data_IF_119057068553
#
_entry.id   IF_119057068553
#
_cell.length_a   1.000
_cell.length_b   1.000
_cell.length_c   1.000
_cell.angle_alpha   90.00
_cell.angle_beta   90.00
_cell.angle_gamma   90.00
#
_symmetry.space_group_name_H-M   'P 1'
#
loop_
_entity.id
_entity.type
_entity.pdbx_description
1 polymer ?
#
# COMPACT_ATOMS: atom_id res chain seq x y z
N UNK A 1 8.87 19.05 37.27
CA UNK A 1 9.64 17.95 37.48
C UNK A 1 10.03 17.77 35.86
N UNK A 2 10.92 17.69 35.58
CA UNK A 2 11.45 16.75 34.60
C UNK A 2 11.33 15.29 34.49
N UNK A 3 10.20 14.72 33.49
CA UNK A 3 10.03 13.04 33.28
C UNK A 3 11.34 12.53 33.41
N UNK A 4 11.95 11.30 34.13
CA UNK A 4 13.39 10.55 33.72
C UNK A 4 12.97 9.75 32.45
N UNK A 5 14.04 8.98 32.02
CA UNK A 5 14.33 8.78 30.70
C UNK A 5 13.49 7.34 30.74
N UNK A 6 13.06 6.53 32.15
CA UNK A 6 13.00 5.70 32.22
C UNK A 6 10.73 5.96 31.41
N UNK A 7 10.73 6.96 32.37
CA UNK A 7 9.12 7.55 31.78
C UNK A 7 8.93 8.33 30.77
N UNK A 8 10.08 8.91 29.83
CA UNK A 8 9.52 8.87 28.64
C UNK A 8 10.01 8.03 27.85
N UNK A 9 10.53 6.98 27.90
CA UNK A 9 10.26 5.21 27.40
C UNK A 9 8.87 5.06 27.35
N UNK A 10 8.39 4.75 28.30
CA UNK A 10 7.06 4.11 28.79
C UNK A 10 6.33 4.69 27.88
N UNK A 11 6.33 6.44 28.14
CA UNK A 11 5.38 6.95 27.09
C UNK A 11 5.10 6.82 25.98
N UNK A 12 6.20 6.99 25.07
CA UNK A 12 7.02 6.42 23.94
C UNK A 12 6.07 5.13 23.49
N UNK A 13 6.18 3.99 23.95
CA UNK A 13 6.11 2.61 23.99
C UNK A 13 3.70 2.62 23.55
N UNK A 14 3.63 3.59 25.10
CA UNK A 14 2.22 3.69 25.10
C UNK A 14 1.41 4.46 24.00
N UNK A 15 2.26 5.32 23.38
CA UNK A 15 2.16 6.61 22.25
C UNK A 15 2.24 5.27 21.14
N UNK A 16 2.54 4.16 21.08
CA UNK A 16 2.96 3.97 19.58
C UNK A 16 2.30 2.11 19.86
N UNK A 17 1.03 2.84 20.72
CA UNK A 17 -0.33 1.20 20.84
C UNK A 17 0.20 -0.04 21.37
N UNK A 18 1.85 0.18 22.25
CA UNK A 18 2.16 -1.44 22.60
C UNK A 18 1.66 -1.50 23.94
N UNK A 19 0.69 -2.11 24.51
CA UNK A 19 0.10 -2.37 25.69
C UNK A 19 0.61 -2.96 26.77
N UNK A 20 2.01 -3.91 26.12
CA UNK A 20 2.88 -4.03 27.83
C UNK A 20 4.30 -3.97 27.57
N UNK A 21 5.33 -3.88 27.92
CA UNK A 21 6.09 -4.15 28.42
C UNK A 21 7.03 -5.28 27.60
N UNK A 22 6.26 -6.79 27.50
CA UNK A 22 6.95 -7.74 27.08
C UNK A 22 6.44 -7.42 25.74
N UNK A 23 5.67 -6.93 25.12
CA UNK A 23 5.23 -6.44 23.57
C UNK A 23 6.29 -5.98 22.49
N UNK A 24 6.47 -5.01 23.55
CA UNK A 24 7.35 -3.98 23.21
C UNK A 24 9.09 -4.51 23.00
N UNK A 25 9.77 -5.35 24.24
CA UNK A 25 10.77 -5.99 24.23
C UNK A 25 11.06 -6.95 23.01
N UNK A 26 9.82 -7.78 22.78
CA UNK A 26 9.92 -8.44 22.04
C UNK A 26 9.90 -7.76 20.24
N UNK A 27 9.22 -7.52 20.28
CA UNK A 27 9.58 -6.15 19.26
C UNK A 27 10.84 -5.76 18.47
N UNK A 28 11.61 -5.14 19.62
CA UNK A 28 13.18 -4.59 19.54
C UNK A 28 13.86 -5.79 19.47
N UNK A 29 13.79 -6.93 19.61
CA UNK A 29 14.66 -8.16 20.02
C UNK A 29 15.70 -7.99 20.74
N UNK A 30 15.14 -6.87 22.47
CA UNK A 30 15.63 -7.11 23.09
C UNK A 30 14.89 -7.87 24.45
N UNK A 31 15.89 -8.28 25.21
CA UNK A 31 15.95 -9.38 26.45
C UNK A 31 14.46 -8.12 27.13
N UNK A 32 13.27 -8.82 27.71
CA UNK A 32 12.68 -8.67 28.82
C UNK A 32 12.75 -7.61 30.29
N UNK A 33 14.20 -8.25 30.61
CA UNK A 33 14.97 -7.70 32.08
C UNK A 33 15.44 -6.53 31.49
N UNK A 34 15.86 -6.83 30.40
CA UNK A 34 16.54 -5.17 29.71
C UNK A 34 15.45 -4.13 29.35
N UNK A 35 14.98 -4.57 28.70
CA UNK A 35 14.13 -3.46 28.58
C UNK A 35 12.87 -3.11 29.62
N UNK A 36 12.51 -3.77 31.05
CA UNK A 36 11.71 -2.98 31.68
C UNK A 36 13.07 -2.64 32.55
N UNK A 37 13.89 -2.55 32.92
CA UNK A 37 15.19 -2.00 33.80
C UNK A 37 15.39 -0.83 33.35
N UNK A 38 15.30 -0.42 31.47
CA UNK A 38 15.05 1.20 31.19
C UNK A 38 13.98 1.69 31.30
N UNK A 39 12.66 0.80 31.40
CA UNK A 39 11.68 1.55 31.36
C UNK A 39 10.91 2.60 32.94
N UNK A 40 11.78 1.27 34.06
CA UNK A 40 11.54 1.68 35.45
C UNK A 40 12.70 2.55 35.99
N UNK A 41 14.18 3.19 34.85
CA UNK A 41 14.58 4.24 35.51
C UNK A 41 15.48 3.43 36.39
N UNK A 42 15.70 1.97 36.00
CA UNK A 42 16.60 0.94 36.87
C UNK A 42 18.45 1.77 36.35
N UNK A 43 18.29 1.21 34.94
CA UNK A 43 19.52 1.40 34.49
C UNK A 43 19.27 2.77 33.26
N UNK A 44 19.97 3.46 32.97
CA UNK A 44 20.16 4.40 31.37
C UNK A 44 20.50 3.70 30.29
N UNK A 45 20.05 4.40 28.89
CA UNK A 45 20.11 3.77 28.17
C UNK A 45 20.83 4.10 27.15
N UNK A 46 21.69 3.86 26.66
CA UNK A 46 23.40 4.55 25.34
C UNK A 46 21.87 5.12 24.53
N UNK A 47 22.37 6.08 23.34
CA UNK A 47 22.31 6.64 22.04
C UNK A 47 21.94 5.58 21.20
N UNK A 48 22.81 4.56 20.84
CA UNK A 48 22.26 3.72 20.15
C UNK A 48 21.04 2.67 20.62
N UNK A 49 20.92 2.70 21.66
CA UNK A 49 19.56 1.88 22.23
C UNK A 49 18.55 3.06 22.16
N UNK A 50 18.37 4.22 22.33
CA UNK A 50 17.78 5.05 22.45
C UNK A 50 17.11 5.08 20.74
N UNK A 51 17.80 5.09 19.84
CA UNK A 51 17.48 5.27 18.07
C UNK A 51 17.13 4.19 18.07
N UNK A 52 17.40 2.82 18.50
CA UNK A 52 16.53 1.65 18.28
C UNK A 52 14.71 1.58 18.81
N UNK A 53 14.97 2.27 19.80
CA UNK A 53 13.54 2.50 20.23
C UNK A 53 12.57 3.40 19.44
N UNK A 54 13.21 4.07 19.09
CA UNK A 54 13.23 5.30 18.69
C UNK A 54 12.50 5.26 17.32
N UNK A 55 13.14 4.44 16.59
CA UNK A 55 12.66 3.71 15.39
C UNK A 55 11.22 3.01 15.16
N UNK A 56 11.78 2.18 16.23
CA UNK A 56 9.96 1.25 16.63
C UNK A 56 8.80 2.31 17.36
N UNK A 57 9.32 2.75 18.02
CA UNK A 57 7.90 3.74 18.64
C UNK A 57 7.58 4.95 17.73
N UNK A 58 8.30 5.22 16.54
CA UNK A 58 8.10 6.80 16.16
C UNK A 58 7.56 7.92 16.65
N UNK A 59 9.19 7.67 17.69
CA UNK A 59 9.75 8.98 18.13
C UNK A 59 11.10 9.52 17.89
N UNK A 60 11.47 10.45 19.00
CA UNK A 60 12.79 10.77 18.24
C UNK A 60 14.15 10.40 19.30
N UNK A 61 15.08 10.11 19.41
CA UNK A 61 16.27 9.45 20.17
C UNK A 61 16.16 10.60 21.09
N UNK A 62 16.79 11.96 20.58
CA UNK A 62 16.98 12.84 21.86
C UNK A 62 15.55 13.29 22.49
N UNK A 63 14.47 12.60 21.87
CA UNK A 63 13.25 13.10 23.07
C UNK A 63 13.45 11.89 24.21
N UNK A 64 13.65 10.32 23.92
CA UNK A 64 13.69 9.68 25.10
C UNK A 64 15.51 10.30 25.69
N UNK A 65 16.38 10.45 25.43
CA UNK A 65 17.42 10.64 25.83
C UNK A 65 17.35 12.35 26.97
N UNK A 66 17.16 12.67 26.24
CA UNK A 66 17.16 14.43 26.70
C UNK A 66 16.07 15.43 27.28
N UNK A 67 14.98 14.60 26.57
CA UNK A 67 13.54 14.79 26.40
C UNK A 67 13.29 16.55 25.68
N UNK A 68 14.35 16.94 24.87
CA UNK A 68 14.68 17.81 24.03
C UNK A 68 13.76 16.90 22.58
N UNK A 69 13.03 17.86 22.00
CA UNK A 69 12.67 17.54 20.71
C UNK A 69 11.03 16.92 20.82
N UNK A 70 10.54 16.89 19.77
CA UNK A 70 9.03 16.56 19.57
C UNK A 70 8.86 15.17 19.85
N UNK A 71 7.90 15.05 20.85
CA UNK A 71 7.48 13.34 21.22
C UNK A 71 6.69 12.55 20.31
N UNK A 72 6.12 13.31 19.07
CA UNK A 72 5.87 12.91 17.54
C UNK A 72 7.24 13.35 16.58
N UNK A 73 7.22 12.63 15.61
CA UNK A 73 8.01 13.47 14.63
C UNK A 73 6.50 14.83 13.96
N UNK A 74 6.93 16.16 14.13
CA UNK A 74 5.67 16.45 14.04
C UNK A 74 5.47 16.73 12.38
N UNK A 75 4.80 15.97 12.30
CA UNK A 75 3.68 16.25 10.85
C UNK A 75 3.49 17.86 10.96
N UNK A 76 4.18 18.59 10.40
CA UNK A 76 3.58 20.52 10.19
C UNK A 76 2.23 20.87 9.94
N UNK A 77 1.38 21.51 10.53
CA UNK A 77 -0.03 21.74 10.33
C UNK A 77 0.11 23.13 11.13
N UNK A 78 -1.05 24.00 10.77
CA UNK A 78 -2.22 23.97 10.13
C UNK A 78 -2.65 25.03 9.20
N UNK A 79 -3.84 24.80 8.89
CA UNK A 79 -4.39 26.02 8.09
C UNK A 79 -6.12 25.96 8.14
N UNK A 80 -6.79 26.65 8.86
CA UNK A 80 -7.82 26.67 9.27
C UNK A 80 -8.40 27.41 8.46
N UNK A 81 -9.57 26.90 7.02
CA UNK A 81 -11.04 26.74 6.94
C UNK A 81 -11.46 25.56 6.29
N UNK A 82 -12.58 25.41 7.14
CA UNK A 82 -13.37 24.24 6.50
C UNK A 82 -14.11 23.77 5.25
N UNK A 83 -13.15 23.70 4.59
CA UNK A 83 -14.02 22.78 2.91
C UNK A 83 -13.33 21.04 3.60
N UNK A 84 -15.57 20.98 3.63
CA UNK A 84 -15.83 19.46 3.38
C UNK A 84 -14.85 18.66 2.81
N UNK A 85 -13.86 17.59 3.74
CA UNK A 85 -13.37 16.69 3.39
C UNK A 85 -14.30 15.37 3.37
N UNK A 86 -14.59 14.65 2.00
CA UNK A 86 -15.66 14.09 2.27
C UNK A 86 -14.56 12.13 2.66
N UNK A 87 -13.32 12.59 2.95
CA UNK A 87 -12.26 11.23 3.07
C UNK A 87 -12.34 10.57 4.58
N UNK A 88 -13.00 11.65 5.64
CA UNK A 88 -12.96 11.14 7.09
C UNK A 88 -14.58 9.97 7.25
N UNK A 89 -14.25 8.99 6.65
CA UNK A 89 -15.06 8.09 7.27
C UNK A 89 -14.19 7.26 8.01
N UNK A 90 -15.01 7.21 9.07
CA UNK A 90 -13.96 6.18 10.48
C UNK A 90 -14.57 4.89 9.90
N UNK A 91 -13.59 4.16 9.47
CA UNK A 91 -13.75 2.68 9.02
C UNK A 91 -13.52 1.99 10.76
N UNK A 92 -14.83 2.10 11.45
CA UNK A 92 -14.73 1.53 12.46
C UNK A 92 -15.50 0.17 12.23
N UNK A 93 -15.26 -0.65 11.21
CA UNK A 93 -15.88 -1.50 11.15
C UNK A 93 -14.82 -3.14 10.64
N UNK A 94 -15.18 -3.78 11.92
CA UNK A 94 -14.84 -5.07 12.00
C UNK A 94 -14.37 -6.10 10.94
N UNK A 95 -13.21 -6.58 10.07
CA UNK A 95 -12.43 -7.53 10.03
C UNK A 95 -11.38 -8.15 10.42
N UNK A 96 -11.77 -9.38 11.57
CA UNK A 96 -10.82 -10.04 12.18
C UNK A 96 -10.24 -10.86 10.73
N UNK A 97 -9.09 -11.46 11.11
CA UNK A 97 -8.49 -12.42 10.45
C UNK A 97 -8.16 -12.36 8.73
N UNK A 98 -7.56 -11.81 8.11
CA UNK A 98 -6.51 -12.49 6.83
C UNK A 98 -5.50 -11.51 6.44
N UNK A 99 -4.24 -12.09 6.57
CA UNK A 99 -3.24 -11.87 4.92
C UNK A 99 -3.09 -10.42 5.01
N UNK A 100 -2.06 -9.40 5.27
CA UNK A 100 -1.41 -8.50 4.57
C UNK A 100 -1.06 -9.02 3.13
N UNK A 101 -2.10 -8.45 2.67
CA UNK A 101 -1.29 -8.51 1.31
C UNK A 101 -0.62 -7.40 0.56
N UNK A 102 0.63 -7.97 0.66
CA UNK A 102 1.75 -7.25 0.68
C UNK A 102 1.98 -6.92 -0.60
N UNK A 103 1.44 -5.35 -0.90
CA UNK A 103 1.48 -4.81 -1.57
C UNK A 103 2.70 -3.93 -1.94
N UNK A 104 4.07 -4.24 -1.70
CA UNK A 104 5.56 -3.74 -1.62
C UNK A 104 5.78 -2.96 -2.90
N UNK A 105 5.31 -1.84 -2.83
CA UNK A 105 6.17 -0.80 -3.84
C UNK A 105 7.09 -0.67 -2.83
N UNK A 106 7.07 -0.60 -1.66
CA UNK A 106 7.85 -0.65 -0.71
C UNK A 106 9.68 -1.11 -0.24
N UNK A 107 9.30 -2.61 -1.13
CA UNK A 107 10.56 -3.14 -1.55
C UNK A 107 11.78 -3.07 -2.87
N UNK A 108 10.55 -1.94 -3.56
CA UNK A 108 11.73 -1.20 -4.81
C UNK A 108 11.91 0.27 -4.29
N UNK A 109 13.00 0.95 -4.52
CA UNK A 109 13.64 1.96 -4.75
C UNK A 109 13.93 2.94 -6.22
N UNK A 110 13.24 3.91 -6.39
CA UNK A 110 13.21 4.53 -8.04
C UNK A 110 14.57 5.20 -8.02
N UNK A 111 15.07 4.96 -9.04
CA UNK A 111 16.46 5.39 -9.75
C UNK A 111 16.00 6.72 -10.07
N UNK A 112 14.85 7.08 -10.00
CA UNK A 112 14.50 8.52 -10.10
C UNK A 112 13.71 8.96 -9.43
N UNK A 113 14.39 10.18 -8.07
CA UNK A 113 13.28 10.52 -7.14
C UNK A 113 11.82 10.45 -7.85
N UNK A 114 10.96 10.25 -7.04
CA UNK A 114 9.29 9.97 -7.75
C UNK A 114 8.92 9.66 -8.96
N UNK A 115 9.75 8.63 -9.44
CA UNK A 115 9.31 8.02 -10.45
C UNK A 115 8.08 6.92 -10.38
N UNK A 116 7.39 6.49 -11.13
CA UNK A 116 6.40 5.35 -11.16
C UNK A 116 6.68 4.21 -12.26
N UNK A 117 6.61 3.29 -11.50
CA UNK A 117 7.37 2.25 -12.24
C UNK A 117 6.26 1.73 -13.32
N UNK A 118 6.85 0.72 -14.22
CA UNK A 118 6.40 0.27 -15.38
C UNK A 118 6.80 -1.33 -15.37
N UNK A 119 5.91 -1.96 -15.22
CA UNK A 119 5.94 -3.43 -15.00
C UNK A 119 5.73 -3.98 -15.99
N UNK A 120 6.39 -5.46 -16.33
CA UNK A 120 5.90 -6.19 -17.26
C UNK A 120 5.12 -7.06 -17.29
N UNK A 121 4.01 -7.19 -17.05
CA UNK A 121 2.47 -8.24 -17.02
C UNK A 121 2.75 -9.43 -17.70
N UNK A 122 3.13 -9.57 -18.31
CA UNK A 122 3.85 -10.70 -19.23
C UNK A 122 4.55 -11.85 -18.34
N UNK A 123 5.32 -11.26 -17.92
CA UNK A 123 6.67 -11.73 -17.41
C UNK A 123 6.25 -11.79 -15.35
N UNK A 124 5.64 -13.09 -15.42
CA UNK A 124 5.10 -13.24 -14.14
C UNK A 124 6.60 -14.42 -13.84
N UNK A 125 7.53 -13.67 -12.76
CA UNK A 125 8.34 -14.41 -12.41
C UNK A 125 8.34 -15.94 -11.42
N UNK A 126 8.18 -16.54 -11.49
CA UNK A 126 8.92 -17.68 -11.31
C UNK A 126 10.04 -17.71 -10.80
N UNK A 127 10.54 -18.57 -9.65
CA UNK A 127 11.93 -18.67 -9.24
C UNK A 127 13.30 -18.31 -9.90
N UNK A 128 13.27 -17.27 -10.22
CA UNK A 128 14.48 -17.39 -11.79
C UNK A 128 14.57 -15.88 -12.28
N UNK A 129 13.54 -14.78 -11.94
CA UNK A 129 13.90 -13.30 -12.56
C UNK A 129 15.21 -12.63 -12.08
N UNK A 130 16.05 -12.30 -13.11
CA UNK A 130 17.52 -11.15 -12.47
C UNK A 130 17.08 -10.05 -13.07
N UNK A 131 16.65 -9.44 -11.70
CA UNK A 131 16.32 -7.55 -11.84
C UNK A 131 15.48 -7.35 -10.75
N UNK A 132 15.24 -6.00 -10.84
CA UNK A 132 14.13 -5.09 -9.80
C UNK A 132 12.98 -5.52 -10.00
N UNK A 133 12.10 -6.27 -9.09
CA UNK A 133 10.68 -6.76 -9.59
C UNK A 133 9.73 -5.92 -8.73
N UNK A 134 8.58 -5.91 -9.13
CA UNK A 134 7.60 -5.49 -8.11
C UNK A 134 6.58 -6.81 -7.70
N UNK A 135 5.68 -6.96 -6.76
CA UNK A 135 5.19 -8.42 -6.34
C UNK A 135 3.63 -7.86 -6.62
N UNK A 136 3.07 -8.46 -7.14
CA UNK A 136 1.23 -8.17 -7.51
C UNK A 136 0.86 -9.49 -7.16
N UNK A 137 -0.63 -9.06 -6.90
CA UNK A 137 -1.66 -10.32 -6.15
C UNK A 137 -1.89 -11.25 -7.33
N UNK A 138 -1.63 -12.37 -7.36
CA UNK A 138 -2.26 -13.31 -8.61
C UNK A 138 -3.87 -14.14 -8.03
N UNK A 139 -4.14 -13.93 -7.04
CA UNK A 139 -5.03 -14.56 -6.82
C UNK A 139 -5.11 -15.07 -5.35
N UNK A 140 -5.98 -15.58 -4.63
CA UNK A 140 -5.78 -15.61 -2.77
C UNK A 140 -4.57 -16.16 -2.50
N UNK A 141 -4.26 -15.32 -1.73
CA UNK A 141 -2.63 -15.40 -1.61
C UNK A 141 -1.28 -15.84 -1.93
N UNK A 142 -1.41 -15.51 -3.14
CA UNK A 142 -0.34 -15.99 -4.09
C UNK A 142 0.37 -14.40 -4.83
N UNK A 143 1.61 -14.61 -4.72
CA UNK A 143 1.84 -13.01 -5.48
C UNK A 143 3.07 -13.69 -6.87
N UNK A 144 3.11 -12.60 -7.51
CA UNK A 144 3.80 -12.65 -8.64
C UNK A 144 4.74 -11.75 -8.90
N UNK A 145 5.86 -11.69 -9.12
CA UNK A 145 7.48 -11.17 -9.53
C UNK A 145 7.04 -10.80 -10.66
N UNK A 146 6.68 -9.47 -11.16
CA UNK A 146 6.77 -8.62 -12.17
C UNK A 146 8.19 -7.68 -12.46
N UNK A 147 8.28 -8.02 -13.93
CA UNK A 147 9.86 -7.31 -13.50
C UNK A 147 9.40 -5.87 -14.12
N UNK A 148 10.33 -4.61 -13.43
CA UNK A 148 10.03 -3.41 -13.76
C UNK A 148 10.64 -3.22 -15.06
N UNK A 149 10.36 -2.22 -16.39
CA UNK A 149 10.88 -2.22 -17.57
C UNK A 149 10.91 -0.46 -17.89
N UNK A 150 10.42 -0.21 -17.24
CA UNK A 150 10.53 1.96 -17.39
C UNK A 150 10.58 2.44 -16.00
N UNK A 151 10.92 3.53 -15.84
CA UNK A 151 10.43 4.61 -14.82
C UNK A 151 9.70 5.92 -15.57
N UNK A 152 8.40 6.37 -15.13
CA UNK A 152 7.76 7.49 -15.43
C UNK A 152 7.65 8.26 -14.31
N UNK A 153 8.29 9.30 -15.01
CA UNK A 153 8.34 10.70 -14.32
C UNK A 153 6.26 11.30 -14.34
N UNK A 154 6.12 11.27 -13.38
CA UNK A 154 4.19 12.01 -13.13
C UNK A 154 5.08 12.65 -12.32
N UNK A 155 4.24 14.25 -12.26
CA UNK A 155 4.00 15.27 -11.46
C UNK A 155 2.91 14.40 -10.30
N UNK A 156 3.41 14.62 -9.15
CA UNK A 156 2.68 13.78 -7.79
C UNK A 156 1.13 14.52 -8.06
N UNK A 157 1.42 16.03 -8.35
CA UNK A 157 -0.27 16.71 -8.59
C UNK A 157 -0.99 16.31 -9.48
N UNK A 158 -0.91 15.56 -10.21
CA UNK A 158 -1.32 15.21 -11.77
C UNK A 158 -1.97 13.94 -11.04
N UNK A 159 -1.10 13.06 -10.41
CA UNK A 159 -1.49 11.63 -9.81
C UNK A 159 -2.66 11.95 -8.78
N UNK A 160 -2.64 13.01 -8.42
CA UNK A 160 -3.13 13.13 -6.91
C UNK A 160 -4.82 13.64 -7.38
N UNK A 161 -4.59 14.72 -7.84
CA UNK A 161 -5.50 15.64 -8.10
C UNK A 161 -5.85 15.35 -9.61
N UNK A 162 -5.84 14.66 -10.57
CA UNK A 162 -6.51 14.89 -11.38
C UNK A 162 -6.71 13.16 -11.62
N UNK A 163 -5.84 12.19 -11.78
CA UNK A 163 -5.98 10.94 -11.92
C UNK A 163 -6.77 9.98 -10.83
N UNK A 164 -6.67 10.82 -9.57
CA UNK A 164 -7.02 10.73 -8.32
C UNK A 164 -6.53 9.31 -7.40
N UNK A 165 -5.13 9.09 -7.84
CA UNK A 165 -4.32 7.80 -7.49
C UNK A 165 -2.91 7.94 -6.18
N UNK A 166 -3.09 7.10 -5.79
CA UNK A 166 -1.78 7.18 -4.20
C UNK A 166 0.01 7.34 -5.07
N UNK A 167 0.28 8.25 -5.22
CA UNK A 167 1.63 8.59 -5.87
C UNK A 167 2.79 7.27 -5.42
N UNK A 168 2.71 6.61 -3.66
CA UNK A 168 2.96 5.39 -3.73
C UNK A 168 2.93 4.52 -3.81
N UNK A 169 1.57 4.06 -4.50
CA UNK A 169 0.71 2.76 -4.86
C UNK A 169 0.09 2.72 -6.24
N UNK A 170 0.76 3.68 -6.87
CA UNK A 170 0.35 3.55 -8.44
C UNK A 170 1.64 2.82 -9.36
N UNK A 171 1.52 2.07 -10.42
CA UNK A 171 2.05 1.38 -11.25
C UNK A 171 1.41 1.54 -12.70
N UNK A 172 2.39 1.37 -13.38
CA UNK A 172 2.23 1.73 -14.62
C UNK A 172 1.68 0.25 -15.87
N UNK A 173 1.28 -0.48 -16.39
CA UNK A 173 0.92 -1.49 -17.04
C UNK A 173 0.70 -1.10 -18.83
N UNK A 174 1.38 -2.05 -19.29
CA UNK A 174 0.90 -1.97 -20.71
C UNK A 174 -0.56 -2.63 -20.62
N UNK A 175 -1.08 -2.25 -22.16
CA UNK A 175 -2.55 -2.57 -22.36
C UNK A 175 -2.23 -4.02 -23.21
N UNK A 176 -2.11 -5.37 -23.36
CA UNK A 176 -2.12 -6.45 -24.07
C UNK A 176 -3.06 -6.77 -24.54
N UNK A 177 -3.29 -7.57 -25.89
CA UNK A 177 -4.63 -7.71 -26.49
C UNK A 177 -5.90 -6.75 -27.02
N UNK A 178 -6.51 -7.20 -27.45
CA UNK A 178 -7.60 -6.71 -28.26
C UNK A 178 -8.87 -6.40 -26.88
N UNK A 179 -8.65 -7.04 -26.09
CA UNK A 179 -10.07 -7.01 -25.17
C UNK A 179 -10.43 -5.81 -24.55
N UNK A 180 -9.95 -5.08 -24.60
CA UNK A 180 -10.18 -3.54 -23.98
C UNK A 180 -10.75 -2.46 -25.10
N UNK A 181 -10.31 -2.95 -26.37
CA UNK A 181 -10.86 -2.28 -27.44
C UNK A 181 -12.27 -1.63 -27.96
N UNK A 182 -12.73 -0.39 -27.97
CA UNK A 182 -11.97 0.88 -28.92
C UNK A 182 -11.56 1.61 -27.56
N UNK A 183 -11.69 1.18 -26.02
CA UNK A 183 -11.41 2.69 -25.27
C UNK A 183 -9.99 2.33 -24.97
N UNK A 184 -9.42 1.15 -24.66
CA UNK A 184 -7.87 0.94 -24.94
C UNK A 184 -7.41 -0.01 -25.93
N UNK A 185 -6.12 0.58 -26.40
CA UNK A 185 -5.75 0.00 -27.60
C UNK A 185 -4.40 -1.15 -27.47
N UNK A 186 -4.11 -1.97 -28.07
CA UNK A 186 -2.97 -2.73 -27.95
C UNK A 186 -1.76 -1.96 -27.68
N UNK A 187 -1.11 -1.80 -26.31
CA UNK A 187 0.39 -1.42 -26.26
C UNK A 187 0.76 0.34 -25.94
N UNK A 188 -1.29 0.78 -25.35
CA UNK A 188 -1.47 2.12 -24.20
C UNK A 188 -0.69 1.56 -23.39
N UNK A 189 -0.47 2.77 -22.43
CA UNK A 189 -0.17 2.77 -21.08
C UNK A 189 -1.23 3.05 -20.06
N UNK A 190 -1.52 2.18 -19.08
CA UNK A 190 -2.43 2.55 -18.04
C UNK A 190 -1.90 2.91 -16.69
N UNK A 191 -2.77 3.96 -15.71
CA UNK A 191 -2.30 4.23 -14.61
C UNK A 191 -2.90 3.46 -13.73
N UNK A 192 -2.61 2.72 -12.64
CA UNK A 192 -3.10 1.82 -11.68
C UNK A 192 -2.85 2.00 -10.31
N UNK A 193 -3.99 2.17 -9.92
CA UNK A 193 -3.54 2.50 -7.98
C UNK A 193 -3.47 1.43 -7.63
N UNK A 194 -2.79 0.77 -6.76
CA UNK A 194 -2.85 -0.54 -6.18
C UNK A 194 -3.68 -0.57 -5.17
N UNK A 195 -3.62 0.77 -4.21
CA UNK A 195 -4.30 1.32 -2.67
C UNK A 195 -5.72 1.24 -3.13
N UNK A 196 -6.16 0.71 -4.56
CA UNK A 196 -7.95 0.80 -4.67
C UNK A 196 -7.93 -0.58 -5.40
N UNK A 197 -8.04 -1.49 -4.46
CA UNK A 197 -7.92 -2.90 -4.42
C UNK A 197 -9.45 -3.62 -4.43
N UNK A 198 -10.29 -2.53 -4.10
CA UNK A 198 -11.71 -3.21 -3.84
C UNK A 198 -12.53 -2.58 -4.75
N UNK A 199 -13.51 -3.09 -5.25
CA UNK A 199 -14.63 -3.09 -5.96
C UNK A 199 -16.10 -1.62 -5.29
N UNK A 200 -15.35 -0.48 -5.73
CA UNK A 200 -16.22 0.77 -5.01
C UNK A 200 -16.83 1.22 -5.89
N UNK A 201 -16.84 1.39 -7.21
CA UNK A 201 -17.06 1.74 -8.14
C UNK A 201 -17.15 0.83 -9.72
N UNK A 202 -18.15 0.79 -10.52
CA UNK A 202 -18.09 0.38 -11.85
C UNK A 202 -17.50 0.93 -12.71
N UNK A 203 -16.26 0.38 -13.00
CA UNK A 203 -15.42 0.76 -14.03
C UNK A 203 -14.42 -0.22 -14.38
N UNK A 204 -12.99 0.47 -14.69
CA UNK A 204 -11.92 -0.76 -15.25
C UNK A 204 -10.97 -0.95 -14.47
N UNK A 205 -10.82 -2.35 -13.95
CA UNK A 205 -10.12 -2.45 -12.85
C UNK A 205 -8.42 -3.61 -13.71
N UNK A 206 -7.33 -3.31 -13.32
CA UNK A 206 -6.71 -4.82 -13.13
C UNK A 206 -7.07 -5.57 -12.34
N UNK A 207 -7.26 -7.28 -13.05
CA UNK A 207 -7.71 -8.13 -11.88
C UNK A 207 -7.27 -9.24 -12.13
N UNK A 208 -7.01 -10.06 -11.41
CA UNK A 208 -6.57 -11.40 -11.62
C UNK A 208 -7.27 -12.52 -11.53
N UNK A 209 -7.47 -13.72 -12.19
CA UNK A 209 -8.13 -14.83 -12.12
C UNK A 209 -7.29 -15.85 -11.28
N UNK A 210 -6.15 -15.65 -10.84
CA UNK A 210 -4.97 -16.21 -10.35
C UNK A 210 -4.64 -17.46 -11.09
N UNK A 211 -4.47 -17.72 -12.21
CA UNK A 211 -3.93 -18.42 -12.77
C UNK A 211 -3.25 -18.20 -13.98
N UNK A 212 -4.04 -17.09 -14.65
CA UNK A 212 -3.43 -15.92 -15.88
C UNK A 212 -2.57 -14.66 -15.63
N UNK A 213 -2.36 -14.68 -16.29
CA UNK A 213 -1.40 -12.99 -15.95
C UNK A 213 -2.58 -12.16 -15.97
N UNK A 214 -2.19 -10.75 -14.89
CA UNK A 214 -2.95 -9.51 -15.01
C UNK A 214 -3.46 -9.00 -16.08
N UNK A 215 -4.86 -8.89 -16.09
CA UNK A 215 -5.88 -8.16 -17.04
C UNK A 215 -6.61 -7.20 -17.00
N UNK A 216 -6.89 -6.32 -17.83
CA UNK A 216 -7.72 -4.74 -17.61
C UNK A 216 -8.92 -5.53 -17.96
N UNK A 217 -10.39 -5.21 -17.35
CA UNK A 217 -11.22 -5.45 -17.13
C UNK A 217 -12.34 -4.40 -16.49
N UNK A 218 -13.52 -4.18 -17.50
CA UNK A 218 -14.81 -3.30 -16.72
C UNK A 218 -15.33 -3.99 -16.04
N UNK A 219 -15.46 -4.08 -14.54
CA UNK A 219 -16.31 -4.50 -13.51
C UNK A 219 -17.86 -3.54 -13.34
N UNK A 220 -18.62 -4.17 -13.20
CA UNK A 220 -19.75 -3.78 -13.20
C UNK A 220 -20.61 -4.83 -11.87
N UNK A 221 -20.99 -4.49 -10.86
CA UNK A 221 -21.65 -4.94 -9.69
C UNK A 221 -23.13 -5.51 -10.08
N UNK A 222 -23.73 -6.59 -9.98
CA UNK A 222 -24.48 -7.02 -10.13
C UNK A 222 -25.88 -6.64 -8.70
N UNK A 223 -26.53 -5.83 -8.82
CA UNK A 223 -27.14 -5.25 -8.06
C UNK A 223 -28.04 -6.34 -7.38
N UNK A 224 -28.51 -6.77 -6.26
CA UNK A 224 -29.46 -7.65 -5.40
C UNK A 224 -29.02 -8.96 -5.41
N UNK A 225 -27.72 -9.23 -5.71
CA UNK A 225 -27.06 -11.02 -5.32
C UNK A 225 -26.72 -10.99 -4.12
N UNK A 226 -26.82 -12.13 -3.30
CA UNK A 226 -26.30 -12.59 -2.28
C UNK A 226 -25.71 -14.39 -2.08
N UNK A 227 -24.43 -14.83 -2.41
CA UNK A 227 -23.29 -13.95 -2.69
C UNK A 227 -23.19 -12.77 -3.36
N UNK A 228 -22.53 -11.77 -3.27
CA UNK A 228 -22.15 -10.51 -4.09
C UNK A 228 -21.34 -11.18 -5.52
N UNK A 229 -22.23 -10.42 -6.30
CA UNK A 229 -21.58 -11.02 -7.80
C UNK A 229 -21.16 -9.42 -8.67
N UNK A 230 -20.04 -9.89 -9.30
CA UNK A 230 -19.38 -9.11 -10.65
C UNK A 230 -19.71 -9.81 -11.95
N UNK A 231 -19.76 -8.52 -12.61
CA UNK A 231 -19.93 -8.74 -14.11
C UNK A 231 -18.59 -8.73 -14.62
N UNK A 232 -17.65 -8.79 -15.25
CA UNK A 232 -16.88 -8.89 -15.62
C UNK A 232 -16.73 -8.40 -17.53
N UNK A 233 -16.20 -7.18 -17.66
CA UNK A 233 -16.63 -7.09 -19.24
C UNK A 233 -15.55 -6.82 -19.89
N UNK A 234 -15.53 -7.04 -21.10
CA UNK A 234 -14.29 -6.80 -22.18
C UNK A 234 -15.24 -6.02 -23.12
N UNK A 235 -14.49 -4.31 -22.90
CA UNK A 235 -14.92 -3.23 -23.73
C UNK A 235 -15.42 -3.77 -25.69
N UNK A 236 -14.56 -4.78 -25.77
CA UNK A 236 -14.06 -5.64 -27.29
C UNK A 236 -15.39 -6.31 -27.46
N UNK A 237 -16.90 -5.68 -28.21
CA UNK A 237 -18.31 -6.36 -28.73
C UNK A 237 -17.97 -8.03 -29.03
N UNK A 238 -16.71 -8.36 -29.43
CA UNK A 238 -16.65 -9.30 -30.28
C UNK A 238 -16.48 -10.42 -29.15
N UNK A 239 -15.94 -10.24 -27.48
CA UNK A 239 -15.68 -11.25 -26.69
C UNK A 239 -17.37 -11.00 -25.67
N UNK A 240 -16.76 -12.21 -24.76
CA UNK A 240 -17.90 -12.45 -23.83
C UNK A 240 -17.76 -12.01 -22.79
N UNK A 241 -18.69 -11.62 -21.90
CA UNK A 241 -18.95 -11.14 -20.55
C UNK A 241 -19.30 -12.22 -19.68
N UNK A 242 -18.25 -12.32 -18.70
CA UNK A 242 -18.89 -13.40 -17.28
C UNK A 242 -19.40 -12.75 -16.32
N UNK A 243 -19.50 -13.24 -15.55
CA UNK A 243 -20.34 -13.48 -14.05
C UNK A 243 -20.20 -13.94 -13.12
N UNK A 244 -19.01 -13.51 -12.14
CA UNK A 244 -18.60 -14.52 -11.00
C UNK A 244 -19.36 -14.03 -9.78
N UNK A 245 -18.56 -14.30 -8.43
CA UNK A 245 -18.80 -14.14 -7.46
C UNK A 245 -17.37 -12.91 -7.64
N UNK A 246 -17.71 -12.01 -6.61
CA UNK A 246 -16.71 -10.82 -6.17
C UNK A 246 -15.40 -11.47 -5.59
N UNK A 247 -16.14 -12.61 -4.43
CA UNK A 247 -15.21 -13.13 -3.50
C UNK A 247 -13.72 -13.82 -4.36
N UNK A 248 -14.22 -14.44 -5.63
CA UNK A 248 -13.21 -15.42 -6.15
C UNK A 248 -12.53 -14.35 -7.40
N UNK A 249 -12.87 -13.01 -7.56
CA UNK A 249 -12.04 -12.05 -8.34
C UNK A 249 -10.50 -11.64 -7.04
N UNK A 250 -9.75 -11.13 -7.26
CA UNK A 250 -8.63 -10.82 -7.24
C UNK A 250 -8.74 -9.46 -7.83
N UNK A 251 -8.88 -8.31 -6.95
CA UNK A 251 -8.71 -6.94 -7.65
C UNK A 251 -7.07 -6.47 -6.90
N UNK A 252 -6.14 -6.32 -8.40
CA UNK A 252 -5.45 -5.68 -8.20
C UNK A 252 -4.72 -3.97 -8.02
N UNK A 253 -6.01 -3.42 -8.86
CA UNK A 253 -5.81 -2.13 -8.44
C UNK A 253 -6.85 -2.01 -9.70
N UNK A 254 -7.39 -0.32 -9.57
CA UNK A 254 -8.23 0.26 -10.10
C UNK A 254 -7.56 0.96 -11.10
N UNK A 255 -8.04 1.38 -12.20
CA UNK A 255 -7.36 2.15 -13.28
C UNK A 255 -7.38 3.91 -13.13
N UNK A 256 -6.93 4.44 -13.16
CA UNK A 256 -6.84 5.92 -12.98
C UNK A 256 -6.87 7.01 -13.73
N UNK A 257 -5.88 6.40 -15.04
CA UNK A 257 -5.56 6.90 -16.10
C UNK A 257 -4.81 6.12 -17.19
N UNK A 258 -4.72 6.96 -18.11
CA UNK A 258 -4.77 6.22 -19.95
C UNK A 258 -3.89 7.16 -20.49
N UNK A 259 -2.68 6.78 -21.49
CA UNK A 259 -1.87 7.53 -21.82
C UNK A 259 -2.02 6.25 -23.20
N UNK A 260 -2.17 7.58 -23.89
CA UNK A 260 -2.75 6.41 -25.81
C UNK A 260 -1.65 6.90 -26.80
N UNK A 261 -1.31 5.96 -27.46
CA UNK A 261 -0.41 5.95 -28.37
C UNK A 261 -1.46 6.93 -29.78
N UNK A 262 -0.47 7.80 -30.40
CA UNK A 262 -1.70 8.79 -31.97
C UNK A 262 -1.15 8.19 -33.09
#
# INVERSE_FOLDING_TARGET
>A
MQKSMGERLRAAREAANYSSATKAAEALGVSLSTYRAHENGQNDFSAEIASRYAKKFGTTAGYLLTGEGSHKLARAVPNMVTSFDPDEQDNDGFAEDGEELSYSREHWQPQIAGATPEVDVKLGAGSGVVGEVINLPVGSGNVAGHKIVAEWLIPTGYLRNEAKASPNHTIIMEVIGDSMQPTYMPGDRVIVDLSQNQMTTDTVYAISDGYSEPQIKRLQRVPFTQPGQVKIISDNPALETFTVELERLTIIGRICGHIARK
#
